data_IF_551546802304
#
_entry.id   IF_551546802304
#
_cell.length_a   1.000
_cell.length_b   1.000
_cell.length_c   1.000
_cell.angle_alpha   90.00
_cell.angle_beta   90.00
_cell.angle_gamma   90.00
#
_symmetry.space_group_name_H-M   'P 1'
#
loop_
_entity.id
_entity.type
_entity.pdbx_description
1 polymer ?
#
# COMPACT_ATOMS: atom_id res chain seq x y z
N UNK A 1 17.02 3.78 -40.14
CA UNK A 1 16.05 2.32 -39.67
C UNK A 1 16.96 1.54 -38.81
N UNK A 2 16.91 2.19 -37.40
CA UNK A 2 16.91 0.91 -36.59
C UNK A 2 16.02 0.62 -35.26
N UNK A 3 15.25 -0.72 -35.69
CA UNK A 3 14.62 -1.12 -34.40
C UNK A 3 15.17 -1.01 -33.17
N UNK A 4 15.35 -0.02 -32.07
CA UNK A 4 15.80 -0.48 -30.84
C UNK A 4 14.69 -1.55 -29.84
N UNK A 5 14.84 -2.78 -30.14
CA UNK A 5 14.02 -3.76 -29.63
C UNK A 5 14.94 -3.67 -28.08
N UNK A 6 14.12 -3.20 -26.81
CA UNK A 6 14.22 -3.34 -25.91
C UNK A 6 14.42 -5.21 -25.12
N UNK A 7 15.23 -5.43 -25.52
CA UNK A 7 14.86 -6.72 -24.39
C UNK A 7 14.97 -6.39 -23.35
N UNK A 8 13.27 -6.78 -22.42
CA UNK A 8 13.78 -6.84 -21.71
C UNK A 8 13.74 -7.83 -21.04
N UNK A 9 14.45 -7.96 -19.60
CA UNK A 9 15.02 -8.88 -18.96
C UNK A 9 13.43 -10.09 -18.56
N UNK A 10 13.09 -10.75 -19.38
CA UNK A 10 11.93 -11.91 -18.93
C UNK A 10 12.36 -12.97 -17.86
N UNK A 11 13.32 -12.71 -17.29
CA UNK A 11 13.95 -14.43 -16.34
C UNK A 11 13.34 -13.63 -14.89
N UNK A 12 12.95 -11.91 -14.46
CA UNK A 12 12.86 -11.76 -13.17
C UNK A 12 11.55 -11.63 -12.89
N UNK A 13 10.77 -11.28 -14.13
CA UNK A 13 8.90 -11.22 -13.79
C UNK A 13 8.70 -11.87 -13.74
N UNK A 14 8.00 -11.66 -12.31
CA UNK A 14 6.35 -12.83 -11.69
C UNK A 14 5.03 -12.43 -12.34
N UNK A 15 4.65 -11.33 -12.61
CA UNK A 15 3.36 -11.15 -12.80
C UNK A 15 3.47 -9.48 -14.19
N UNK A 16 3.22 -9.91 -14.76
CA UNK A 16 2.93 -8.35 -15.90
C UNK A 16 1.76 -8.26 -16.38
N UNK A 17 1.18 -6.61 -16.29
CA UNK A 17 -0.04 -6.21 -16.64
C UNK A 17 0.38 -5.41 -17.88
N UNK A 18 -0.32 -5.95 -19.11
CA UNK A 18 0.26 -4.47 -19.88
C UNK A 18 -1.19 -3.59 -20.50
N UNK A 19 -1.06 -2.70 -20.20
CA UNK A 19 -2.23 -1.78 -21.09
C UNK A 19 -4.09 -2.35 -20.41
N UNK A 20 -3.89 -2.71 -19.61
CA UNK A 20 -5.13 -3.22 -18.82
C UNK A 20 -5.96 -2.18 -18.34
N UNK A 21 -7.44 -2.43 -19.25
CA UNK A 21 -8.67 -1.56 -19.49
C UNK A 21 -9.77 -2.37 -18.46
N UNK A 22 -10.42 -1.72 -18.02
CA UNK A 22 -11.98 -2.34 -17.66
C UNK A 22 -13.23 -1.18 -17.22
N UNK A 23 -14.20 -1.15 -18.04
CA UNK A 23 -15.51 -0.18 -17.83
C UNK A 23 -16.70 -1.16 -16.87
N UNK A 24 -17.49 -0.75 -16.10
CA UNK A 24 -18.89 -1.42 -16.13
C UNK A 24 -19.79 0.05 -16.69
N UNK A 25 -20.64 -0.55 -17.32
CA UNK A 25 -21.12 0.41 -17.87
C UNK A 25 -20.31 1.46 -18.69
N UNK A 26 -20.80 3.08 -18.15
CA UNK A 26 -20.28 4.26 -18.33
C UNK A 26 -19.03 4.41 -17.46
N UNK A 27 -18.82 3.82 -16.58
CA UNK A 27 -17.82 3.70 -15.61
C UNK A 27 -16.33 3.27 -15.71
N UNK A 28 -15.67 3.96 -16.28
CA UNK A 28 -14.49 3.68 -16.45
C UNK A 28 -13.20 3.50 -14.93
N UNK A 29 -13.51 1.64 -14.88
CA UNK A 29 -12.65 1.46 -13.42
C UNK A 29 -11.23 1.29 -13.21
N UNK A 30 -10.86 1.15 -14.74
CA UNK A 30 -9.35 0.88 -14.90
C UNK A 30 -9.22 1.75 -16.16
N UNK A 31 -8.43 2.34 -16.47
CA UNK A 31 -8.08 3.54 -18.06
C UNK A 31 -7.07 2.74 -18.80
N UNK A 32 -6.17 2.33 -17.92
CA UNK A 32 -4.79 2.17 -19.08
C UNK A 32 -3.96 1.29 -17.28
N UNK A 33 -3.73 0.55 -17.40
CA UNK A 33 -3.07 -0.07 -15.84
C UNK A 33 -2.01 -0.79 -16.50
N UNK A 34 -1.08 -0.94 -16.63
CA UNK A 34 0.42 -1.19 -16.67
C UNK A 34 1.19 -1.28 -15.71
N UNK A 35 1.59 -3.00 -15.12
CA UNK A 35 1.97 -3.13 -13.89
C UNK A 35 3.07 -4.41 -14.06
N UNK A 36 4.53 -4.29 -13.38
CA UNK A 36 5.10 -5.38 -13.34
C UNK A 36 5.93 -5.74 -12.20
N UNK A 37 5.56 -6.74 -11.72
CA UNK A 37 5.94 -7.67 -10.13
C UNK A 37 7.62 -8.66 -10.47
N UNK A 38 7.96 -8.08 -10.16
CA UNK A 38 9.26 -9.14 -10.07
C UNK A 38 8.79 -10.74 -8.85
N UNK A 39 9.82 -11.85 -9.19
CA UNK A 39 9.38 -12.64 -8.69
C UNK A 39 9.83 -12.84 -7.40
N UNK A 40 9.04 -13.07 -6.07
CA UNK A 40 9.72 -13.19 -4.78
C UNK A 40 9.07 -11.68 -4.27
N UNK A 41 8.64 -10.74 -5.24
CA UNK A 41 8.68 -9.36 -4.30
C UNK A 41 6.98 -9.82 -4.22
N UNK A 42 7.08 -8.68 -2.92
CA UNK A 42 5.74 -8.56 -2.00
C UNK A 42 5.25 -6.86 -2.46
N UNK A 43 4.75 -6.58 -3.72
CA UNK A 43 3.49 -5.64 -4.55
C UNK A 43 2.54 -4.89 -3.90
N UNK A 44 2.34 -4.06 -3.01
CA UNK A 44 1.20 -3.44 -2.61
C UNK A 44 0.40 -2.43 -3.49
N UNK A 45 -0.88 -2.86 -3.81
CA UNK A 45 -1.63 -1.67 -4.38
C UNK A 45 -2.22 -0.80 -3.18
N UNK A 46 -1.98 0.12 -3.42
CA UNK A 46 -2.60 1.33 -2.20
C UNK A 46 -3.10 1.99 -3.11
N UNK A 47 -4.41 2.54 -2.17
CA UNK A 47 -5.37 3.95 -2.68
C UNK A 47 -6.60 4.07 -2.19
N UNK A 48 -7.49 5.01 -2.48
CA UNK A 48 -8.72 5.01 -1.80
C UNK A 48 -9.71 4.30 -2.49
N UNK A 49 -10.90 4.36 -1.31
CA UNK A 49 -12.17 3.03 -2.13
C UNK A 49 -12.11 3.17 -3.60
N UNK A 50 -12.86 2.61 -3.80
CA UNK A 50 -12.93 2.30 -5.82
C UNK A 50 -12.35 3.15 -6.73
N UNK A 51 -10.76 2.87 -5.99
CA UNK A 51 -10.00 3.75 -7.60
C UNK A 51 -9.68 1.98 -8.38
N UNK A 52 -9.89 1.30 -7.99
CA UNK A 52 -9.49 0.24 -8.81
C UNK A 52 -8.58 -1.35 -8.25
N UNK A 53 -8.77 -1.08 -7.44
CA UNK A 53 -7.28 -2.42 -6.61
C UNK A 53 -8.11 -3.36 -6.93
N UNK A 54 -9.13 -3.69 -6.17
CA UNK A 54 -9.95 -5.20 -6.57
C UNK A 54 -10.05 -5.50 -7.45
N UNK A 55 -10.75 -4.58 -8.46
CA UNK A 55 -10.88 -5.12 -9.44
C UNK A 55 -9.48 -5.89 -10.69
N UNK A 56 -8.01 -5.02 -10.15
CA UNK A 56 -6.99 -5.46 -10.83
C UNK A 56 -6.96 -6.88 -10.61
N UNK A 57 -6.98 -6.72 -9.32
CA UNK A 57 -7.02 -8.18 -8.34
C UNK A 57 -7.58 -9.24 -8.72
N UNK A 58 -8.83 -8.88 -9.24
CA UNK A 58 -9.90 -9.79 -9.84
C UNK A 58 -9.76 -10.19 -10.86
N UNK A 59 -8.78 -9.35 -12.06
CA UNK A 59 -9.04 -9.31 -13.18
C UNK A 59 -7.64 -10.57 -13.38
N UNK A 60 -6.17 -10.13 -12.86
CA UNK A 60 -5.04 -10.62 -12.92
C UNK A 60 -5.59 -12.61 -12.37
N UNK A 61 -6.59 -12.89 -11.02
CA UNK A 61 -7.01 -13.83 -11.02
C UNK A 61 -8.05 -14.62 -11.87
N UNK A 62 -8.67 -13.93 -13.08
CA UNK A 62 -9.68 -14.41 -13.80
C UNK A 62 -10.69 -14.39 -13.40
N UNK A 63 -11.25 -13.72 -12.53
CA UNK A 63 -12.61 -13.88 -12.10
C UNK A 63 -13.47 -12.41 -12.40
N UNK A 64 -12.32 -12.04 -13.38
CA UNK A 64 -13.01 -10.40 -13.98
C UNK A 64 -12.19 -10.22 -15.29
N UNK A 65 -13.31 -10.41 -16.29
CA UNK A 65 -12.52 -10.19 -18.24
C UNK A 65 -12.23 -8.68 -18.09
N UNK A 66 -10.42 -8.56 -18.56
CA UNK A 66 -10.14 -7.49 -18.96
C UNK A 66 -10.71 -7.14 -20.38
N UNK A 67 -11.62 -5.64 -20.73
CA UNK A 67 -11.69 -5.66 -21.78
C UNK A 67 -10.19 -5.11 -22.44
N UNK A 68 -9.05 -4.41 -22.67
CA UNK A 68 -8.39 -4.17 -23.41
C UNK A 68 -7.18 -4.85 -22.62
N UNK A 69 -6.02 -4.83 -22.89
CA UNK A 69 -4.64 -5.50 -22.38
C UNK A 69 -4.37 -6.60 -22.21
N UNK A 70 -3.11 -6.88 -21.68
CA UNK A 70 -2.55 -8.87 -21.28
C UNK A 70 -2.17 -8.83 -20.04
N UNK A 71 -2.13 -10.35 -19.62
CA UNK A 71 -1.88 -10.26 -18.52
C UNK A 71 -0.57 -11.48 -18.63
N UNK A 72 0.31 -11.37 -18.01
CA UNK A 72 1.38 -12.11 -18.12
C UNK A 72 2.05 -12.58 -16.88
N UNK A 73 1.85 -14.34 -16.56
CA UNK A 73 2.49 -14.78 -15.04
C UNK A 73 3.50 -15.91 -16.12
N UNK A 74 5.19 -15.46 -15.03
CA UNK A 74 6.34 -15.78 -15.40
C UNK A 74 6.50 -15.68 -16.72
N UNK A 75 6.10 -14.58 -17.23
CA UNK A 75 6.29 -14.88 -19.18
C UNK A 75 5.23 -15.71 -19.95
N UNK A 76 4.03 -16.14 -19.76
CA UNK A 76 3.45 -17.09 -19.54
C UNK A 76 2.13 -16.12 -20.14
N UNK A 77 1.28 -16.04 -21.20
CA UNK A 77 0.24 -15.03 -21.52
C UNK A 77 -1.05 -15.96 -21.00
N UNK A 78 -1.82 -15.11 -20.01
CA UNK A 78 -2.95 -16.17 -19.12
C UNK A 78 -3.94 -15.40 -19.21
N UNK A 79 -3.93 -14.46 -20.47
CA UNK A 79 -5.17 -13.45 -20.39
C UNK A 79 -6.95 -13.96 -20.27
N UNK A 80 -6.72 -14.96 -21.16
CA UNK A 80 -7.73 -15.52 -21.69
C UNK A 80 -7.70 -17.29 -20.59
N UNK A 81 -7.03 -17.29 -19.99
CA UNK A 81 -6.61 -18.53 -19.41
C UNK A 81 -8.07 -18.96 -18.10
N UNK A 82 -8.16 -19.84 -17.69
CA UNK A 82 -9.73 -19.05 -16.88
C UNK A 82 -9.08 -19.91 -15.42
N UNK A 83 -10.00 -19.12 -14.67
CA UNK A 83 -9.09 -19.25 -13.43
C UNK A 83 -8.71 -20.49 -12.86
N UNK A 84 -9.19 -21.50 -12.72
CA UNK A 84 -8.62 -22.90 -12.34
C UNK A 84 -7.13 -23.02 -13.23
N UNK A 85 -7.05 -22.71 -13.82
CA UNK A 85 -6.24 -22.81 -14.85
C UNK A 85 -4.54 -21.90 -14.67
N UNK A 86 -4.91 -20.68 -14.45
CA UNK A 86 -3.57 -19.25 -13.96
C UNK A 86 -3.37 -20.44 -12.93
N UNK A 87 -3.19 -20.92 -12.19
CA UNK A 87 -2.49 -21.33 -10.71
C UNK A 87 -1.66 -20.39 -9.78
N UNK A 88 -2.85 -19.63 -9.37
CA UNK A 88 -3.11 -18.61 -8.63
C UNK A 88 -3.30 -18.80 -7.49
N UNK A 89 -2.82 -18.33 -5.96
CA UNK A 89 -2.92 -18.41 -4.57
C UNK A 89 -3.90 -17.09 -4.73
N UNK A 90 -5.79 -17.26 -3.93
CA UNK A 90 -6.13 -16.28 -3.52
C UNK A 90 -6.77 -16.05 -2.13
N UNK A 91 -6.23 -15.14 -1.49
CA UNK A 91 -7.00 -14.76 0.15
C UNK A 91 -7.70 -13.97 -0.14
N UNK A 92 -9.42 -13.61 -0.40
CA UNK A 92 -10.28 -12.82 -0.34
C UNK A 92 -10.75 -12.04 0.74
N UNK A 93 -11.01 -10.68 0.91
CA UNK A 93 -11.30 -9.73 1.99
C UNK A 93 -12.32 -10.72 3.26
N UNK A 94 -13.41 -11.37 2.80
CA UNK A 94 -14.13 -12.19 3.95
C UNK A 94 -13.55 -13.39 4.15
N UNK A 95 -12.78 -13.83 4.20
CA UNK A 95 -11.57 -15.36 3.77
C UNK A 95 -12.07 -16.17 2.87
N UNK A 96 -13.42 -16.01 2.48
CA UNK A 96 -14.50 -17.24 1.72
C UNK A 96 -14.48 -18.47 2.47
N UNK A 97 -13.98 -18.70 3.55
CA UNK A 97 -13.98 -20.49 3.67
C UNK A 97 -15.62 -21.19 3.90
N UNK A 98 -15.30 -22.64 3.91
CA UNK A 98 -17.12 -23.02 3.33
C UNK A 98 -17.24 -23.46 4.90
N UNK A 99 -18.21 -22.26 5.38
CA UNK A 99 -18.88 -22.47 6.98
C UNK A 99 -19.32 -24.38 7.61
N UNK A 100 -19.69 -24.83 6.12
CA UNK A 100 -20.15 -26.43 6.73
C UNK A 100 -19.16 -27.34 6.75
N UNK A 101 -17.78 -26.94 6.16
CA UNK A 101 -16.58 -27.95 6.13
C UNK A 101 -15.43 -27.47 7.24
N UNK A 102 -14.76 -28.73 7.66
CA UNK A 102 -13.71 -28.37 9.05
C UNK A 102 -13.01 -27.49 8.54
N UNK A 103 -11.39 -27.68 9.29
CA UNK A 103 -10.08 -26.54 8.42
C UNK A 103 -9.60 -28.04 7.42
N UNK A 104 -9.07 -29.25 7.60
CA UNK A 104 -8.93 -29.67 6.87
C UNK A 104 -9.50 -30.24 5.46
N UNK A 105 -10.84 -30.03 5.46
CA UNK A 105 -11.63 -30.14 4.05
C UNK A 105 -11.11 -28.41 3.78
N UNK A 106 -11.63 -27.74 4.01
CA UNK A 106 -10.93 -26.13 3.85
C UNK A 106 -9.84 -26.25 2.82
N UNK A 107 -9.05 -26.95 3.51
CA UNK A 107 -7.38 -26.00 2.82
C UNK A 107 -7.30 -27.73 2.19
N UNK A 108 -7.85 -29.01 1.68
CA UNK A 108 -7.91 -29.69 1.02
C UNK A 108 -8.69 -29.72 -0.47
N UNK A 109 -9.35 -28.62 0.14
CA UNK A 109 -10.75 -28.57 -0.88
C UNK A 109 -10.03 -28.60 -3.02
N UNK A 110 -8.89 -27.23 -2.92
CA UNK A 110 -8.19 -27.32 -4.46
C UNK A 110 -7.50 -28.39 -4.72
N UNK A 111 -7.08 -29.76 -3.93
CA UNK A 111 -6.41 -30.64 -4.09
C UNK A 111 -7.80 -31.79 -4.32
N UNK A 112 -8.35 -31.94 -3.71
CA UNK A 112 -9.84 -32.82 -4.26
C UNK A 112 -10.13 -32.27 -5.56
N UNK A 113 -10.51 -31.26 -5.82
CA UNK A 113 -10.96 -31.05 -7.37
C UNK A 113 -9.85 -31.17 -8.24
N UNK A 114 -8.28 -31.37 -7.92
CA UNK A 114 -7.53 -31.39 -8.77
C UNK A 114 -7.53 -33.26 -8.99
N UNK A 115 -8.27 -33.74 -7.84
CA UNK A 115 -7.98 -35.47 -8.09
C UNK A 115 -7.16 -36.04 -7.21
N UNK A 116 -5.87 -35.38 -6.72
CA UNK A 116 -4.55 -36.09 -5.97
C UNK A 116 -4.91 -37.07 -5.37
N UNK A 117 -3.92 -37.71 -4.97
CA UNK A 117 -4.38 -39.33 -4.15
C UNK A 117 -4.55 -38.41 -2.59
N UNK A 118 -5.64 -39.61 -2.00
CA UNK A 118 -5.25 -39.10 -0.56
C UNK A 118 -4.82 -39.39 0.50
N UNK A 119 -3.80 -39.85 0.63
CA UNK A 119 -2.36 -39.77 1.26
C UNK A 119 -1.70 -38.49 1.10
N UNK A 120 -1.38 -37.94 -0.09
CA UNK A 120 -0.53 -36.73 -1.00
C UNK A 120 -1.39 -35.23 -0.27
N UNK A 121 -3.14 -35.73 -0.41
CA UNK A 121 -3.47 -34.12 0.29
C UNK A 121 -3.26 -34.12 1.76
N UNK A 122 -2.96 -35.38 2.62
CA UNK A 122 -3.28 -35.61 4.10
C UNK A 122 -1.72 -34.83 4.36
N UNK A 123 -0.25 -35.45 3.83
CA UNK A 123 0.46 -34.55 3.98
C UNK A 123 0.74 -33.33 3.56
N UNK A 124 0.43 -32.74 2.36
CA UNK A 124 0.84 -30.84 2.11
C UNK A 124 -0.38 -30.27 3.44
N UNK A 125 -1.97 -30.88 3.81
CA UNK A 125 -2.38 -30.38 4.44
C UNK A 125 -1.70 -29.97 5.99
N UNK A 126 -0.69 -31.49 6.30
CA UNK A 126 -0.14 -31.19 7.86
C UNK A 126 1.10 -30.00 7.20
N UNK A 127 1.43 -30.38 6.43
CA UNK A 127 2.77 -29.18 5.88
C UNK A 127 2.32 -28.14 5.81
N UNK A 128 1.59 -27.55 5.30
CA UNK A 128 0.93 -25.94 5.19
C UNK A 128 -0.09 -25.48 6.77
N UNK A 129 -0.73 -26.38 7.13
CA UNK A 129 -0.72 -26.11 8.51
C UNK A 129 0.28 -25.81 9.48
N UNK A 130 1.51 -26.51 9.06
CA UNK A 130 2.59 -26.25 9.47
C UNK A 130 3.02 -24.97 9.51
N UNK A 131 3.22 -24.38 8.29
CA UNK A 131 3.72 -23.26 7.63
C UNK A 131 2.83 -22.20 8.37
N UNK A 132 1.99 -22.36 8.15
CA UNK A 132 0.62 -21.34 8.89
C UNK A 132 0.67 -20.69 10.66
N UNK A 133 1.62 -22.02 11.19
CA UNK A 133 1.37 -22.14 13.08
C UNK A 133 0.05 -22.67 13.13
N UNK A 134 -0.73 -23.42 12.45
CA UNK A 134 -1.57 -24.45 12.79
C UNK A 134 -1.55 -25.36 12.90
N UNK A 135 -0.82 -26.67 13.91
CA UNK A 135 -0.63 -27.55 13.79
C UNK A 135 -2.03 -28.09 14.89
N UNK A 136 -2.80 -29.57 14.34
CA UNK A 136 -3.64 -30.23 14.94
C UNK A 136 -4.69 -29.15 15.05
N UNK A 137 -5.58 -28.92 14.62
CA UNK A 137 -6.39 -28.54 14.50
C UNK A 137 -7.45 -28.51 13.02
N UNK A 138 -7.51 -29.44 12.32
CA UNK A 138 -7.55 -30.29 10.99
C UNK A 138 -9.33 -30.11 11.18
N UNK A 139 -9.76 -31.15 12.42
CA UNK A 139 -11.04 -31.25 12.42
C UNK A 139 -11.82 -30.30 12.94
N UNK A 140 -10.92 -29.01 13.56
CA UNK A 140 -11.92 -28.29 13.86
C UNK A 140 -13.00 -27.71 13.03
N UNK A 141 -14.43 -26.97 13.38
CA UNK A 141 -15.04 -26.26 12.60
C UNK A 141 -14.53 -25.06 12.46
N UNK A 142 -15.22 -24.51 11.28
CA UNK A 142 -14.04 -22.43 10.83
C UNK A 142 -15.02 -21.79 12.15
N UNK A 143 -16.81 -22.22 12.55
CA UNK A 143 -16.86 -21.43 13.77
C UNK A 143 -16.07 -21.25 14.72
N UNK A 144 -15.18 -22.37 15.31
CA UNK A 144 -14.55 -22.39 16.42
C UNK A 144 -13.28 -21.84 16.29
N UNK A 145 -13.12 -21.46 15.01
CA UNK A 145 -12.04 -20.47 15.34
C UNK A 145 -12.40 -19.08 15.46
N UNK A 146 -10.64 -18.25 16.11
CA UNK A 146 -10.46 -16.72 16.24
C UNK A 146 -10.59 -16.10 14.55
N UNK A 147 -10.91 -15.02 14.60
CA UNK A 147 -10.80 -14.20 13.39
C UNK A 147 -9.29 -14.48 12.29
N UNK A 148 -8.30 -14.25 13.34
CA UNK A 148 -6.59 -14.18 12.83
C UNK A 148 -6.67 -15.93 12.36
N UNK A 149 -7.03 -17.24 13.10
CA UNK A 149 -6.76 -18.54 12.76
C UNK A 149 -8.07 -18.99 11.57
N UNK A 150 -8.65 -18.27 11.05
CA UNK A 150 -9.62 -18.33 9.88
C UNK A 150 -8.89 -17.92 9.09
N UNK A 151 -8.32 -16.55 9.32
CA UNK A 151 -7.04 -15.58 8.15
C UNK A 151 -6.33 -16.98 7.26
N UNK A 152 -5.94 -17.35 8.42
CA UNK A 152 -4.16 -18.69 8.47
C UNK A 152 -4.78 -19.87 8.11
N UNK A 153 -5.95 -20.01 8.27
CA UNK A 153 -6.81 -21.36 7.31
C UNK A 153 -6.74 -21.14 6.04
N UNK A 154 -7.45 -19.29 5.78
CA UNK A 154 -6.83 -19.39 4.46
C UNK A 154 -6.11 -19.17 3.62
N UNK A 155 -5.53 -18.52 3.97
CA UNK A 155 -3.57 -18.60 3.69
C UNK A 155 -3.54 -19.89 3.40
N UNK A 156 -3.59 -20.97 4.04
CA UNK A 156 -3.26 -22.20 4.01
C UNK A 156 -3.89 -23.23 2.51
N UNK A 157 -5.63 -22.62 2.68
CA UNK A 157 -5.71 -22.78 1.62
C UNK A 157 -5.64 -22.54 -0.01
N UNK A 158 -4.97 -20.90 0.02
CA UNK A 158 -4.11 -20.82 -0.83
C UNK A 158 -3.19 -21.29 -0.93
N UNK A 159 -2.10 -21.50 -0.46
CA UNK A 159 -0.50 -22.16 -0.56
C UNK A 159 -0.73 -23.62 -0.66
N UNK A 160 -1.32 -24.27 -0.40
CA UNK A 160 -1.31 -25.29 -0.38
C UNK A 160 -1.47 -26.33 -1.67
N UNK A 161 -1.96 -25.99 -2.65
CA UNK A 161 -1.89 -25.50 -4.58
C UNK A 161 -0.47 -25.86 -4.78
N UNK A 162 0.23 -24.96 -3.97
CA UNK A 162 1.95 -24.27 -4.53
C UNK A 162 1.58 -23.23 -5.33
N UNK A 163 1.13 -22.22 -5.72
CA UNK A 163 0.38 -21.67 -6.87
C UNK A 163 1.58 -20.76 -6.99
N UNK A 164 1.65 -20.43 -8.14
CA UNK A 164 3.30 -19.45 -9.06
C UNK A 164 2.52 -18.01 -8.48
N UNK A 165 1.82 -17.37 -7.98
CA UNK A 165 1.51 -15.85 -7.01
C UNK A 165 0.36 -16.37 -6.46
N UNK A 166 0.64 -15.34 -5.05
CA UNK A 166 -0.26 -15.26 -4.24
C UNK A 166 -0.85 -13.65 -4.41
N UNK A 167 -2.35 -13.38 -4.42
CA UNK A 167 -3.56 -12.70 -4.05
C UNK A 167 -3.93 -12.38 -3.05
N UNK A 168 -3.80 -11.13 -2.10
CA UNK A 168 -4.30 -10.90 -1.12
C UNK A 168 -4.77 -9.80 -1.07
N UNK A 169 -6.62 -9.78 -0.73
CA UNK A 169 -7.87 -8.64 -1.19
C UNK A 169 -7.85 -8.45 -0.10
N UNK A 170 -7.37 -7.23 0.49
CA UNK A 170 -7.85 -6.16 1.90
C UNK A 170 -8.20 -7.54 3.28
N UNK A 171 -6.74 -8.42 3.05
CA UNK A 171 -6.82 -9.85 3.42
C UNK A 171 -6.79 -9.54 5.51
N UNK A 172 -6.62 -8.16 6.34
CA UNK A 172 -6.13 -8.11 7.12
C UNK A 172 -7.78 -6.98 7.78
N UNK A 173 -8.49 -6.85 7.32
CA UNK A 173 -9.68 -5.46 7.10
C UNK A 173 -10.59 -5.79 7.91
N UNK A 174 -10.60 -7.37 8.27
CA UNK A 174 -11.79 -7.78 9.65
C UNK A 174 -11.11 -7.92 11.21
N UNK A 175 -9.85 -8.17 11.06
CA UNK A 175 -8.93 -8.07 12.21
C UNK A 175 -9.24 -6.43 13.12
N UNK A 176 -9.01 -7.04 14.23
CA UNK A 176 -8.67 -6.31 15.33
C UNK A 176 -6.83 -5.57 15.47
N UNK A 177 -6.37 -4.16 15.57
CA UNK A 177 -5.59 -3.74 15.46
C UNK A 177 -4.30 -4.52 15.83
N UNK A 178 -4.09 -5.53 17.17
CA UNK A 178 -3.06 -6.04 17.90
C UNK A 178 -3.01 -7.53 16.71
N UNK A 179 -4.19 -7.62 16.50
CA UNK A 179 -4.03 -9.04 15.59
C UNK A 179 -3.57 -8.75 14.17
N UNK A 180 -4.29 -7.90 13.86
CA UNK A 180 -3.33 -6.72 12.79
C UNK A 180 -2.14 -7.27 12.46
N UNK A 181 -1.11 -6.46 13.46
CA UNK A 181 0.31 -5.98 13.24
C UNK A 181 0.52 -7.87 13.43
N UNK A 182 0.06 -8.60 14.13
CA UNK A 182 0.93 -9.88 14.56
C UNK A 182 0.78 -10.15 13.00
N UNK A 183 -0.57 -10.50 12.60
CA UNK A 183 -0.86 -10.87 11.15
C UNK A 183 -0.12 -10.18 10.05
N UNK A 184 0.20 -9.72 9.85
CA UNK A 184 1.63 -8.76 8.72
C UNK A 184 2.84 -9.41 9.12
N UNK A 185 3.65 -9.16 10.17
CA UNK A 185 4.49 -10.08 10.08
C UNK A 185 4.03 -11.58 9.87
N UNK A 186 3.32 -12.20 9.96
CA UNK A 186 3.52 -13.76 9.73
C UNK A 186 3.39 -13.65 8.14
N UNK A 187 2.56 -13.13 7.68
CA UNK A 187 2.23 -13.06 5.91
C UNK A 187 3.45 -12.49 5.26
N UNK A 188 4.21 -11.14 6.01
CA UNK A 188 5.31 -10.91 5.55
C UNK A 188 6.39 -12.36 5.13
N UNK A 189 6.26 -13.14 6.96
CA UNK A 189 7.79 -14.44 7.29
C UNK A 189 7.35 -15.34 6.43
N UNK A 190 5.95 -15.78 5.87
CA UNK A 190 5.51 -16.98 4.79
C UNK A 190 5.86 -16.58 3.50
N UNK A 191 5.52 -15.21 2.99
CA UNK A 191 6.27 -14.71 1.69
C UNK A 191 7.51 -14.78 1.59
N UNK A 192 8.37 -14.64 2.52
CA UNK A 192 9.43 -14.73 2.39
C UNK A 192 10.84 -16.10 2.45
N UNK A 193 10.08 -17.12 3.22
CA UNK A 193 10.60 -18.32 3.01
C UNK A 193 9.95 -19.06 2.27
N UNK A 194 8.93 -18.58 1.41
CA UNK A 194 8.65 -19.52 0.03
C UNK A 194 8.73 -18.55 -1.02
N UNK A 195 9.82 -17.48 -1.17
CA UNK A 195 9.80 -16.87 -1.86
C UNK A 195 8.95 -16.47 -3.01
N UNK A 196 7.80 -16.35 -1.94
CA UNK A 196 6.11 -16.16 -3.10
C UNK A 196 6.10 -14.84 -3.63
N UNK A 197 5.88 -14.74 -4.96
CA UNK A 197 5.36 -13.32 -5.72
C UNK A 197 4.11 -13.14 -5.05
N UNK A 198 3.54 -11.82 -4.72
CA UNK A 198 2.79 -11.43 -4.19
C UNK A 198 2.37 -10.38 -4.22
N UNK A 199 0.60 -9.84 -4.52
CA UNK A 199 0.41 -8.84 -4.84
C UNK A 199 -0.69 -8.73 -3.27
N UNK A 200 -0.44 -7.85 -2.81
CA UNK A 200 -1.23 -7.41 -1.60
C UNK A 200 -2.28 -6.09 -1.77
N UNK A 201 -3.36 -5.90 -1.81
CA UNK A 201 -4.59 -4.66 -1.28
C UNK A 201 -4.68 -4.59 -0.40
N UNK A 202 -4.32 -3.00 -0.09
CA UNK A 202 -5.20 -2.51 1.29
C UNK A 202 -5.55 -0.94 0.55
N UNK A 203 -5.92 -0.74 1.54
CA UNK A 203 -6.38 0.95 1.81
C UNK A 203 -5.70 1.51 3.20
N UNK A 204 -5.20 0.64 3.60
CA UNK A 204 -4.09 0.98 4.99
C UNK A 204 -2.85 1.12 4.76
N UNK A 205 -2.50 2.50 5.12
CA UNK A 205 -0.85 3.00 4.89
C UNK A 205 -0.39 2.54 5.78
N UNK A 206 -0.38 2.00 6.84
CA UNK A 206 0.19 1.39 7.89
C UNK A 206 0.28 0.07 7.27
N UNK A 207 -0.10 -1.03 6.90
CA UNK A 207 -0.52 -1.99 6.44
C UNK A 207 1.07 -1.99 5.09
N UNK A 208 0.49 -1.18 4.17
CA UNK A 208 1.80 -1.02 2.66
C UNK A 208 2.88 -0.74 3.19
N UNK A 209 3.34 0.23 3.86
CA UNK A 209 4.03 0.71 4.23
C UNK A 209 5.63 -0.18 5.20
N UNK A 210 4.74 -1.35 5.97
CA UNK A 210 5.40 -2.19 6.67
C UNK A 210 5.36 -3.44 5.80
N UNK A 211 4.89 -4.00 5.06
CA UNK A 211 5.28 -5.07 4.52
C UNK A 211 5.42 -5.39 2.90
N UNK A 212 5.67 -4.53 2.41
CA UNK A 212 5.63 -4.66 0.98
C UNK A 212 7.55 -4.08 0.70
N UNK A 213 7.84 -4.85 -0.43
CA UNK A 213 8.98 -4.36 -1.35
C UNK A 213 8.63 -3.53 -1.83
N UNK A 214 7.52 -2.95 -2.65
CA UNK A 214 7.66 -2.00 -3.40
C UNK A 214 5.80 -1.90 -3.09
N UNK A 215 5.39 -0.10 -3.28
CA UNK A 215 3.73 0.09 -3.58
C UNK A 215 3.33 0.63 -4.17
N UNK A 216 2.05 0.69 -5.17
CA UNK A 216 1.70 0.90 -6.53
C UNK A 216 0.71 2.17 -5.72
N UNK A 217 1.09 3.52 -5.85
CA UNK A 217 0.04 4.23 -5.29
C UNK A 217 -1.24 4.26 -6.70
N UNK A 218 -2.43 3.52 -6.52
CA UNK A 218 -3.46 3.87 -7.23
C UNK A 218 -4.68 4.87 -7.41
N UNK A 219 -5.35 5.57 -8.37
CA UNK A 219 -5.63 6.73 -7.72
C UNK A 219 -6.98 6.51 -9.00
N UNK A 220 -8.20 6.93 -9.39
CA UNK A 220 -8.83 7.14 -10.71
C UNK A 220 -8.96 6.03 -11.11
N UNK A 221 -8.34 4.76 -11.08
CA UNK A 221 -8.00 3.41 -12.32
C UNK A 221 -6.55 3.97 -12.78
N UNK A 222 -6.09 4.43 -12.38
CA UNK A 222 -4.42 5.05 -12.76
C UNK A 222 -3.62 4.56 -11.71
N UNK A 223 -2.25 4.54 -12.02
CA UNK A 223 -1.16 4.16 -11.15
C UNK A 223 -0.30 5.84 -11.20
N UNK A 224 -0.63 6.69 -9.81
CA UNK A 224 0.17 7.94 -9.40
C UNK A 224 1.24 7.95 -9.44
N UNK A 225 1.82 6.74 -8.82
CA UNK A 225 3.60 6.51 -8.00
C UNK A 225 3.55 5.08 -8.03
N UNK A 226 4.70 4.76 -8.12
CA UNK A 226 5.23 3.30 -7.77
C UNK A 226 6.77 3.68 -7.17
N UNK A 227 6.86 2.54 -6.14
CA UNK A 227 8.45 3.03 -5.02
C UNK A 227 8.21 2.59 -3.89
N UNK A 228 9.52 1.88 -3.23
CA UNK A 228 9.66 2.09 -2.28
C UNK A 228 9.08 2.40 -1.19
N UNK A 229 8.47 1.75 0.14
CA UNK A 229 7.99 2.89 0.77
C UNK A 229 8.04 3.93 1.46
N UNK A 230 10.20 3.91 1.21
CA UNK A 230 10.80 5.20 1.96
C UNK A 230 10.63 6.30 0.74
N UNK A 231 10.50 6.44 -0.30
CA UNK A 231 10.66 6.17 -1.60
C UNK A 231 9.39 7.58 -1.72
N UNK A 232 8.17 6.92 -1.42
CA UNK A 232 7.19 6.85 -1.18
C UNK A 232 6.63 8.29 -0.43
N UNK A 233 7.31 7.85 0.55
CA UNK A 233 6.65 8.54 2.29
C UNK A 233 7.53 9.72 1.68
N UNK A 234 8.57 10.01 1.67
CA UNK A 234 10.15 11.47 1.42
C UNK A 234 9.97 11.91 -0.03
N UNK A 235 9.69 11.03 -0.85
CA UNK A 235 9.47 11.46 -2.58
C UNK A 235 8.39 11.35 -3.00
N UNK A 236 7.11 12.21 -2.47
CA UNK A 236 6.21 11.95 -3.51
C UNK A 236 5.72 12.97 -5.18
N UNK A 237 5.83 11.80 -5.61
CA UNK A 237 5.88 12.62 -7.10
C UNK A 237 4.40 13.85 -7.62
N UNK A 238 3.31 13.76 -6.13
CA UNK A 238 2.09 14.78 -6.92
C UNK A 238 1.76 14.84 -5.57
N UNK A 239 0.77 16.04 -5.17
CA UNK A 239 0.25 16.59 -3.70
C UNK A 239 -0.44 15.74 -3.56
N UNK A 240 -1.58 14.94 -4.51
CA UNK A 240 -2.15 13.62 -4.36
C UNK A 240 -1.71 12.49 -3.11
N UNK A 241 -0.09 12.05 -3.58
CA UNK A 241 0.81 11.15 -2.79
C UNK A 241 0.79 11.59 -1.38
N UNK A 242 1.56 12.90 -1.74
CA UNK A 242 1.94 13.32 -0.52
C UNK A 242 0.56 13.89 0.35
N UNK A 243 -0.53 13.82 0.28
CA UNK A 243 -1.59 13.91 1.25
C UNK A 243 -2.34 12.92 1.41
N UNK A 244 -2.18 11.72 0.75
CA UNK A 244 -2.85 10.55 0.91
C UNK A 244 -2.07 9.93 1.32
N UNK A 245 -0.51 9.54 1.82
CA UNK A 245 0.48 8.71 2.13
C UNK A 245 0.76 9.26 3.78
N UNK A 246 0.32 9.12 4.87
CA UNK A 246 0.59 9.97 6.30
C UNK A 246 0.03 11.79 6.38
N UNK A 247 0.52 11.79 7.58
CA UNK A 247 -0.05 13.04 7.98
C UNK A 247 1.00 14.44 7.12
N UNK A 248 0.30 15.05 6.66
CA UNK A 248 1.42 16.49 5.97
C UNK A 248 0.77 17.88 6.08
N UNK A 249 1.23 18.88 6.53
CA UNK A 249 1.03 20.18 6.24
C UNK A 249 1.11 20.44 4.62
N UNK A 250 -0.54 21.18 4.06
CA UNK A 250 -0.46 21.66 2.83
C UNK A 250 -0.60 22.93 2.86
N UNK A 251 0.41 23.59 2.23
CA UNK A 251 0.01 25.60 2.12
C UNK A 251 0.62 26.21 1.10
N UNK A 252 -0.04 27.09 0.88
CA UNK A 252 0.49 28.06 -0.67
C UNK A 252 1.21 28.73 -0.33
N UNK A 253 2.41 29.03 -1.39
CA UNK A 253 3.58 29.15 -1.20
C UNK A 253 3.08 30.23 -3.04
N UNK A 254 4.53 30.97 -3.01
CA UNK A 254 4.64 31.48 -4.45
C UNK A 254 6.24 31.58 -4.68
N UNK A 255 6.12 31.36 -6.26
CA UNK A 255 7.79 31.23 -6.38
C UNK A 255 8.15 32.63 -7.37
N UNK A 256 9.24 33.59 -6.79
CA UNK A 256 9.39 34.56 -7.85
C UNK A 256 11.21 35.04 -7.98
N UNK A 257 11.58 35.20 -8.77
CA UNK A 257 12.92 35.40 -9.10
C UNK A 257 14.17 34.61 -7.89
N UNK A 258 13.31 32.89 -8.73
CA UNK A 258 14.23 31.96 -8.10
C UNK A 258 14.24 31.98 -6.28
N UNK A 259 13.15 32.58 -5.62
CA UNK A 259 12.95 32.69 -3.98
C UNK A 259 11.56 32.00 -4.06
N UNK A 260 11.03 31.00 -3.00
CA UNK A 260 9.58 30.87 -2.62
C UNK A 260 9.55 31.40 -1.29
N UNK A 261 8.32 31.78 -1.48
CA UNK A 261 7.62 32.14 -0.05
C UNK A 261 6.95 31.87 -0.13
N UNK A 262 6.79 31.45 1.39
CA UNK A 262 5.76 30.39 1.96
C UNK A 262 5.81 30.72 3.80
N UNK A 263 4.76 30.31 4.51
CA UNK A 263 4.71 30.65 5.88
C UNK A 263 5.56 32.05 6.54
N UNK A 264 5.24 32.85 5.60
CA UNK A 264 5.91 34.45 6.19
C UNK A 264 7.70 34.14 6.14
N UNK A 265 8.25 33.17 5.44
CA UNK A 265 9.58 33.08 5.50
C UNK A 265 9.94 32.67 3.92
N UNK A 266 11.27 33.33 3.39
CA UNK A 266 11.67 32.96 1.89
C UNK A 266 12.79 32.05 1.80
N UNK A 267 12.94 31.08 1.00
CA UNK A 267 13.50 29.84 0.80
C UNK A 267 14.12 29.81 -0.99
N UNK A 268 15.53 30.20 -0.75
CA UNK A 268 16.05 29.59 -2.10
C UNK A 268 15.58 28.58 -2.84
N UNK A 269 14.81 28.76 -4.38
CA UNK A 269 15.07 27.46 -5.20
C UNK A 269 16.07 27.30 -6.36
N UNK A 270 15.94 26.17 -7.27
CA UNK A 270 16.67 26.27 -7.78
C UNK A 270 15.57 26.66 -9.35
N UNK A 271 15.51 27.99 -10.03
CA UNK A 271 14.42 27.88 -11.34
C UNK A 271 14.55 26.99 -12.05
N UNK A 272 15.23 26.27 -12.25
CA UNK A 272 15.32 24.94 -13.32
C UNK A 272 14.15 23.73 -12.57
N UNK A 273 13.85 23.72 -11.56
CA UNK A 273 13.30 23.07 -10.69
C UNK A 273 11.61 22.81 -11.42
N UNK A 274 11.36 24.53 -11.17
CA UNK A 274 9.66 25.22 -10.79
C UNK A 274 9.70 26.49 -11.44
N UNK A 275 8.91 26.27 -12.42
CA UNK A 275 8.64 27.84 -12.99
C UNK A 275 7.91 28.90 -12.14
N UNK A 276 8.21 30.20 -12.45
CA UNK A 276 7.36 31.20 -11.32
C UNK A 276 5.93 30.86 -11.24
N UNK A 277 5.30 31.04 -10.02
CA UNK A 277 3.74 31.19 -10.02
C UNK A 277 3.21 30.89 -8.80
N UNK A 278 1.91 30.41 -8.39
CA UNK A 278 1.37 29.60 -7.05
C UNK A 278 1.99 28.67 -7.63
N UNK A 279 1.86 28.06 -5.90
CA UNK A 279 2.59 26.50 -5.84
C UNK A 279 1.62 26.29 -4.56
N UNK A 280 1.53 25.05 -4.63
CA UNK A 280 1.39 23.97 -3.11
C UNK A 280 2.45 23.37 -2.47
N UNK A 281 2.76 24.05 -1.27
CA UNK A 281 4.08 23.36 -0.45
C UNK A 281 3.72 22.49 0.21
N UNK A 282 4.25 21.05 0.81
CA UNK A 282 3.97 20.13 1.41
C UNK A 282 4.85 19.84 2.44
N UNK A 283 4.82 20.05 4.16
CA UNK A 283 5.78 19.81 5.00
C UNK A 283 5.54 18.56 6.31
N UNK A 284 6.28 17.02 6.03
CA UNK A 284 5.92 16.42 7.61
C UNK A 284 5.69 17.30 8.35
N UNK A 285 4.94 17.37 9.28
CA UNK A 285 4.75 17.65 10.93
C UNK A 285 6.16 17.39 11.67
N UNK A 286 6.22 16.00 11.17
CA UNK A 286 7.89 15.57 12.29
C UNK A 286 9.12 16.21 11.72
N UNK A 287 9.10 17.13 10.54
CA UNK A 287 10.13 17.36 10.16
C UNK A 287 10.69 18.74 10.38
N UNK A 288 9.28 19.54 11.54
CA UNK A 288 9.57 20.82 12.04
C UNK A 288 9.97 20.99 13.07
N UNK A 289 10.98 21.73 13.77
CA UNK A 289 11.37 21.86 14.88
C UNK A 289 11.21 23.06 15.45
N UNK A 290 10.77 22.78 16.84
CA UNK A 290 10.81 24.15 17.67
C UNK A 290 12.41 24.80 18.26
N UNK A 291 12.29 25.91 17.72
CA UNK A 291 13.50 26.87 18.04
C UNK A 291 13.45 27.96 19.17
N UNK A 292 13.85 28.89 19.43
CA UNK A 292 13.96 30.05 20.22
C UNK A 292 14.66 30.69 19.03
N UNK A 293 13.57 31.74 18.41
CA UNK A 293 13.88 32.92 17.70
C UNK A 293 13.79 32.40 16.25
N UNK A 294 12.89 31.54 15.83
CA UNK A 294 12.30 30.67 14.60
C UNK A 294 11.97 31.64 13.57
N UNK A 295 12.17 31.73 12.31
CA UNK A 295 11.78 32.39 11.40
C UNK A 295 10.38 32.27 11.18
N UNK A 296 9.73 31.12 11.65
CA UNK A 296 8.36 31.07 11.22
C UNK A 296 7.81 31.10 12.91
N UNK A 297 7.05 32.07 13.20
CA UNK A 297 6.00 32.13 14.17
C UNK A 297 5.02 31.79 14.61
N UNK A 298 4.21 31.13 15.62
CA UNK A 298 2.93 31.12 15.83
C UNK A 298 2.88 30.80 17.35
N UNK A 299 1.34 30.37 17.75
CA UNK A 299 0.93 30.20 19.25
C UNK A 299 0.25 28.98 19.24
N UNK A 300 0.11 27.79 19.63
CA UNK A 300 -0.25 26.85 20.50
C UNK A 300 -1.70 26.85 20.52
N UNK A 301 -2.44 25.85 19.44
CA UNK A 301 -4.01 26.12 19.63
C UNK A 301 -4.41 25.03 20.20
N UNK A 302 -4.04 23.81 19.94
CA UNK A 302 -4.03 22.01 20.38
C UNK A 302 -2.92 21.61 20.53
N UNK A 303 -2.93 20.59 21.92
CA UNK A 303 -2.35 19.90 22.06
C UNK A 303 -2.74 18.68 21.47
N UNK A 304 -2.21 17.35 21.61
CA UNK A 304 -3.08 15.89 21.30
C UNK A 304 -1.77 15.12 21.48
N UNK A 305 -1.61 14.84 22.86
CA UNK A 305 -0.53 13.74 23.51
C UNK A 305 -1.11 12.20 23.15
N UNK A 306 -0.06 11.57 22.04
CA UNK A 306 -0.32 10.40 21.61
C UNK A 306 0.54 8.88 22.03
N UNK A 307 1.00 9.20 23.05
CA UNK A 307 1.87 8.27 23.61
C UNK A 307 3.36 8.74 23.34
N UNK A 308 3.59 7.97 21.68
CA UNK A 308 5.61 7.75 22.12
C UNK A 308 5.40 9.42 21.30
N UNK A 309 4.67 9.89 20.75
CA UNK A 309 4.45 11.56 20.21
C UNK A 309 3.53 12.26 20.77
N UNK A 310 3.39 13.77 20.53
CA UNK A 310 2.60 15.05 20.87
C UNK A 310 2.43 15.40 19.57
N UNK A 311 1.04 15.91 19.53
CA UNK A 311 0.84 17.10 18.31
C UNK A 311 0.57 17.57 18.43
N UNK A 312 0.98 18.97 17.87
CA UNK A 312 0.59 20.39 18.32
C UNK A 312 0.08 21.21 16.83
N UNK A 313 -0.91 21.94 17.46
CA UNK A 313 -1.41 22.15 15.93
C UNK A 313 -1.71 24.01 16.06
N UNK A 314 -0.99 24.60 15.83
CA UNK A 314 -0.08 25.87 15.44
C UNK A 314 -0.97 27.15 14.71
N UNK A 315 -1.33 27.69 15.38
CA UNK A 315 -1.73 29.14 14.65
C UNK A 315 -0.73 30.14 13.73
N UNK A 316 -0.57 30.08 12.86
CA UNK A 316 0.65 31.40 12.52
C UNK A 316 0.70 33.08 13.05
N UNK A 317 1.23 33.71 13.25
CA UNK A 317 1.30 35.14 13.16
C UNK A 317 0.60 36.17 12.61
N UNK A 318 0.72 35.69 11.37
CA UNK A 318 0.71 36.12 9.92
C UNK A 318 0.06 35.89 8.72
N UNK A 319 -0.85 34.52 9.51
CA UNK A 319 -2.03 34.09 8.70
C UNK A 319 -3.04 33.50 9.24
N UNK A 320 -4.23 33.12 8.62
CA UNK A 320 -5.19 32.15 9.17
C UNK A 320 -5.13 31.02 9.18
N UNK A 321 -3.93 30.43 8.75
CA UNK A 321 -3.54 29.06 8.55
C UNK A 321 -3.17 27.96 9.43
N UNK A 322 -3.12 27.05 9.93
CA UNK A 322 -2.47 26.19 10.95
C UNK A 322 -1.82 25.16 10.49
N UNK A 323 -0.49 24.62 11.01
CA UNK A 323 0.26 23.74 10.70
C UNK A 323 0.34 22.86 12.25
N UNK A 324 0.66 21.46 11.81
CA UNK A 324 0.99 20.35 12.91
C UNK A 324 1.99 20.30 12.81
N UNK A 325 2.54 20.38 14.21
CA UNK A 325 3.75 20.11 14.62
C UNK A 325 3.89 18.39 15.30
N UNK A 326 4.89 17.71 14.72
CA UNK A 326 5.04 16.33 16.36
C UNK A 326 6.40 16.56 16.21
N UNK A 327 6.35 16.17 17.65
CA UNK A 327 7.49 15.78 18.08
C UNK A 327 7.52 14.44 19.12
N UNK A 328 8.34 13.79 19.49
CA UNK A 328 8.80 12.87 20.52
C UNK A 328 7.78 13.12 21.84
N UNK A 329 7.64 12.34 22.53
CA UNK A 329 6.98 12.24 23.84
C UNK A 329 7.68 12.69 25.07
N UNK A 330 9.04 12.93 24.94
CA UNK A 330 10.02 13.14 25.63
C UNK A 330 10.62 14.24 25.85
N UNK A 331 10.08 15.52 24.62
CA UNK A 331 10.65 16.38 24.43
C UNK A 331 10.03 17.74 25.64
N UNK A 332 10.79 18.86 25.57
CA UNK A 332 9.58 19.60 26.39
C UNK A 332 8.32 19.96 25.51
N UNK A 333 6.88 19.81 26.98
CA UNK A 333 6.02 19.78 26.50
C UNK A 333 5.36 21.32 26.42
N UNK A 334 4.69 21.86 25.09
CA UNK A 334 4.19 23.19 25.38
C UNK A 334 2.49 23.09 25.75
N UNK A 335 2.40 24.60 25.93
CA UNK A 335 0.99 24.25 26.16
C UNK A 335 0.10 25.24 25.50
N UNK A 336 -0.92 25.27 25.81
CA UNK A 336 -2.13 25.85 24.56
C UNK A 336 -2.00 27.44 25.61
N UNK A 337 -1.46 28.13 24.34
CA UNK A 337 -1.36 29.71 24.13
C UNK A 337 0.18 30.23 24.55
N UNK A 338 1.19 29.21 24.59
CA UNK A 338 2.45 29.20 24.30
C UNK A 338 2.76 30.16 22.79
N UNK A 339 3.54 30.93 22.42
CA UNK A 339 4.43 32.14 21.18
C UNK A 339 5.70 30.77 21.18
N UNK A 340 5.68 29.99 19.81
CA UNK A 340 6.83 29.00 19.20
C UNK A 340 7.66 29.82 18.43
N UNK A 341 8.17 29.82 18.39
CA UNK A 341 9.27 29.88 16.93
C UNK A 341 9.33 28.44 16.17
N UNK A 342 9.88 28.35 14.89
CA UNK A 342 9.91 27.30 14.26
C UNK A 342 10.47 27.07 13.21
N UNK A 343 11.49 25.91 13.08
CA UNK A 343 12.06 25.78 11.34
C UNK A 343 11.86 24.23 11.26
N UNK A 344 12.27 24.69 9.63
CA UNK A 344 12.92 23.03 9.03
C UNK A 344 13.72 23.31 8.28
N UNK A 345 14.37 21.96 7.68
CA UNK A 345 15.44 21.86 6.55
C UNK A 345 14.43 22.20 5.34
N UNK A 346 15.06 23.06 4.54
CA UNK A 346 14.34 23.44 2.94
C UNK A 346 14.57 22.19 2.44
N UNK A 347 15.42 21.14 2.20
CA UNK A 347 15.25 19.91 1.55
C UNK A 347 14.10 19.47 1.88
N UNK A 348 13.08 19.06 3.15
CA UNK A 348 12.37 18.13 4.02
C UNK A 348 11.07 18.92 2.84
N UNK A 349 10.83 20.20 2.36
CA UNK A 349 9.95 20.65 1.79
C UNK A 349 9.83 20.23 0.01
N UNK A 350 8.61 20.27 -0.22
CA UNK A 350 7.84 19.54 -1.24
C UNK A 350 6.91 20.37 -1.62
N UNK A 351 7.39 20.75 -3.28
CA UNK A 351 6.88 21.66 -3.93
C UNK A 351 5.52 21.26 -5.04
N UNK A 352 4.58 21.29 -5.45
CA UNK A 352 3.77 20.93 -6.39
C UNK A 352 3.40 22.19 -7.33
N UNK A 353 3.25 22.21 -8.55
CA UNK A 353 2.35 23.22 -9.30
C UNK A 353 0.96 23.16 -9.07
N UNK A 354 0.65 24.70 -8.39
CA UNK A 354 -0.57 24.30 -8.33
C UNK A 354 -1.51 24.02 -9.46
N UNK A 355 -2.38 23.08 -9.65
CA UNK A 355 -3.21 22.82 -10.81
C UNK A 355 -4.20 23.71 -10.97
N UNK A 356 -4.40 24.57 -11.61
CA UNK A 356 -5.80 25.65 -12.44
C UNK A 356 -7.13 24.49 -12.30
#
# INVERSE_FOLDING_TARGET
>A
MARSGSRSDNGLTGIQLEHIGKRFGEVTVLADLSLQVSRGELCCLLGPSGCGKTTALRIINGLLEAETGRIFLHGADITNVPPQKRNLGMVFQSYALFPQMNVFENVAYGMRRRKLPADIIRQKVTEVLGIVRLPGIEKRRIHELSGGQQQRVALARALVIEPQALLLDEPLSNLDARLRADMREEIRRIQRELGMTTIYVTHDQEEAMSIADRIVIMNRGKIEQTGTPRAIYENPATEFVSSFVGNINLFNGTIENGKLSCLGAHFPIDPAIMNPGEVTCALRPENIQFISGGSIRGVVREVSYLGSIIRYKIGLQHSTETISVQTPATDAAYVIGDTIGMTFDPKDLRVFPRNQ
#
